data_IF_640530339938
#
_entry.id   IF_640530339938
#
_cell.length_a   1.000
_cell.length_b   1.000
_cell.length_c   1.000
_cell.angle_alpha   90.00
_cell.angle_beta   90.00
_cell.angle_gamma   90.00
#
_symmetry.space_group_name_H-M   'P 1'
#
loop_
_entity.id
_entity.type
_entity.pdbx_description
1 polymer ?
#
# COMPACT_ATOMS: atom_id res chain seq x y z
N UNK A 1 19.08 8.87 -9.03
CA UNK A 1 18.19 7.55 -8.79
C UNK A 1 18.13 6.46 -9.65
N UNK A 2 18.59 6.38 -11.20
CA UNK A 2 18.58 5.41 -11.80
C UNK A 2 20.03 4.49 -12.30
N UNK A 3 21.61 5.76 -11.47
CA UNK A 3 22.92 4.78 -12.08
C UNK A 3 23.21 4.27 -10.92
N UNK A 4 24.59 3.88 -11.05
CA UNK A 4 25.46 2.66 -10.34
C UNK A 4 25.56 2.84 -9.01
N UNK A 5 25.03 2.07 -8.36
CA UNK A 5 25.29 1.68 -6.48
C UNK A 5 23.93 2.83 -5.41
N UNK A 6 22.89 2.15 -6.46
CA UNK A 6 21.38 2.31 -6.30
C UNK A 6 20.45 1.43 -6.54
N UNK A 7 20.73 0.13 -6.04
CA UNK A 7 19.87 -1.10 -6.37
C UNK A 7 18.56 -1.26 -5.55
N UNK A 8 18.06 -0.25 -4.32
CA UNK A 8 17.04 -0.38 -4.03
C UNK A 8 15.97 0.31 -4.76
N UNK A 9 16.69 2.02 -5.32
CA UNK A 9 16.13 2.68 -6.30
C UNK A 9 15.90 1.87 -7.68
N UNK A 10 16.70 0.99 -8.30
CA UNK A 10 16.73 -0.03 -9.45
C UNK A 10 15.14 -0.83 -9.47
N UNK A 11 15.58 -1.47 -8.54
CA UNK A 11 14.42 -3.07 -7.92
C UNK A 11 13.03 -2.11 -7.45
N UNK A 12 12.82 -1.47 -7.23
CA UNK A 12 11.78 -0.31 -6.57
C UNK A 12 10.83 0.31 -8.08
N UNK A 13 11.73 0.55 -8.93
CA UNK A 13 11.39 1.42 -10.13
C UNK A 13 11.40 -0.20 -10.95
N UNK A 14 11.96 -1.00 -11.08
CA UNK A 14 11.81 -1.95 -11.91
C UNK A 14 10.10 -3.18 -11.64
N UNK A 15 10.11 -2.86 -10.05
CA UNK A 15 8.37 -3.30 -9.82
C UNK A 15 7.72 -2.37 -9.89
N UNK A 16 7.75 -1.43 -9.72
CA UNK A 16 7.18 -0.24 -10.22
C UNK A 16 6.46 -0.56 -11.64
N UNK A 17 7.35 -0.96 -12.68
CA UNK A 17 7.20 -0.42 -13.60
C UNK A 17 6.49 -1.79 -13.87
N UNK A 18 6.70 -3.03 -13.54
CA UNK A 18 5.87 -4.19 -13.80
C UNK A 18 4.98 -4.34 -13.16
N UNK A 19 4.53 -3.80 -12.22
CA UNK A 19 3.02 -3.10 -12.13
C UNK A 19 2.31 -2.69 -12.75
N UNK A 20 2.65 -1.83 -13.03
CA UNK A 20 2.10 -0.75 -14.17
C UNK A 20 1.89 -1.89 -15.65
N UNK A 21 3.07 -2.65 -16.30
CA UNK A 21 2.85 -3.27 -17.20
C UNK A 21 1.33 -3.94 -17.09
N UNK A 22 1.68 -4.89 -16.13
CA UNK A 22 0.31 -5.95 -16.05
C UNK A 22 -1.06 -5.40 -16.08
N UNK A 23 -1.07 -4.00 -15.12
CA UNK A 23 -2.39 -3.01 -15.63
C UNK A 23 -2.87 -2.39 -16.59
N UNK A 24 -1.91 -2.64 -17.23
CA UNK A 24 -1.76 -1.64 -18.55
C UNK A 24 -2.14 -2.92 -20.03
N UNK A 25 -1.11 -4.13 -20.08
CA UNK A 25 -1.46 -5.16 -20.16
C UNK A 25 -3.03 -6.02 -20.16
N UNK A 26 -3.19 -5.97 -18.94
CA UNK A 26 -4.43 -6.64 -18.72
C UNK A 26 -5.50 -5.43 -19.08
N UNK A 27 -5.89 -4.25 -19.14
CA UNK A 27 -6.54 -3.76 -18.79
C UNK A 27 -6.81 -3.24 -20.64
N UNK A 28 -5.87 -2.89 -21.16
CA UNK A 28 -6.00 -2.16 -22.48
C UNK A 28 -6.38 -3.67 -23.23
N UNK A 29 -5.81 -4.82 -23.34
CA UNK A 29 -6.51 -5.99 -24.24
C UNK A 29 -7.86 -5.80 -24.56
N UNK A 30 -9.30 -5.63 -23.41
CA UNK A 30 -10.20 -5.53 -23.43
C UNK A 30 -10.48 -4.15 -24.51
N UNK A 31 -9.98 -2.95 -24.91
CA UNK A 31 -10.35 -1.96 -26.53
C UNK A 31 -9.44 -1.82 -27.31
N UNK A 32 -7.89 -2.24 -27.07
CA UNK A 32 -7.08 -2.28 -28.35
C UNK A 32 -6.83 -3.85 -28.76
N UNK A 33 -6.56 -3.72 -30.08
CA UNK A 33 -5.80 -5.06 -30.30
C UNK A 33 -4.50 -5.59 -30.17
N UNK A 34 -3.67 -4.56 -30.70
CA UNK A 34 -2.53 -3.76 -30.49
C UNK A 34 -2.13 -3.55 -28.97
N UNK A 35 -2.67 -4.31 -27.79
CA UNK A 35 -2.52 -3.47 -27.20
C UNK A 35 -1.22 -4.13 -25.96
N UNK A 36 -0.31 -5.07 -26.61
CA UNK A 36 0.78 -5.95 -26.53
C UNK A 36 1.95 -4.37 -26.64
N UNK A 37 1.80 -4.24 -27.99
CA UNK A 37 2.61 -2.91 -28.70
C UNK A 37 2.14 -1.63 -27.50
N UNK A 38 1.33 -1.21 -27.58
CA UNK A 38 0.83 0.08 -26.62
C UNK A 38 1.38 -0.22 -25.24
N UNK A 39 1.22 -1.41 -24.51
CA UNK A 39 1.94 -1.66 -22.96
C UNK A 39 3.10 -1.36 -23.00
N UNK A 40 3.95 -1.74 -24.38
CA UNK A 40 5.62 -1.04 -24.08
C UNK A 40 5.98 -0.34 -24.53
N UNK A 41 5.26 0.34 -25.67
CA UNK A 41 5.28 1.65 -25.79
C UNK A 41 5.40 3.06 -24.80
N UNK A 42 4.06 2.79 -23.91
CA UNK A 42 4.23 3.77 -22.62
C UNK A 42 4.95 2.99 -21.67
N UNK A 43 5.64 1.65 -21.37
CA UNK A 43 6.75 1.70 -20.33
C UNK A 43 8.17 1.96 -20.77
N UNK A 44 8.15 2.34 -22.50
CA UNK A 44 9.50 2.85 -23.23
C UNK A 44 9.06 3.65 -22.70
N UNK A 45 7.91 4.76 -22.87
CA UNK A 45 8.11 6.42 -22.70
C UNK A 45 8.41 6.44 -20.99
N UNK A 46 7.59 5.99 -20.21
CA UNK A 46 7.74 6.03 -19.22
C UNK A 46 9.62 5.92 -18.34
N UNK A 47 10.39 4.91 -19.13
CA UNK A 47 11.76 4.72 -19.14
C UNK A 47 12.42 5.78 -19.39
N UNK A 48 12.30 6.16 -20.31
CA UNK A 48 12.86 7.49 -21.29
C UNK A 48 12.32 8.98 -20.21
N UNK A 49 11.43 9.37 -19.66
CA UNK A 49 11.10 10.18 -18.50
C UNK A 49 11.89 10.35 -17.59
N UNK A 50 11.62 8.75 -17.14
CA UNK A 50 12.94 8.64 -15.83
C UNK A 50 14.36 8.68 -16.37
N UNK A 51 14.47 8.34 -17.25
CA UNK A 51 16.17 8.67 -17.73
C UNK A 51 16.48 10.64 -17.75
N UNK A 52 15.31 10.49 -18.39
CA UNK A 52 15.16 12.71 -18.52
C UNK A 52 15.63 12.96 -17.20
N UNK A 53 14.76 12.62 -16.50
CA UNK A 53 14.61 13.74 -15.14
C UNK A 53 15.81 13.05 -14.32
N UNK A 54 16.68 11.45 -14.27
CA UNK A 54 17.92 11.62 -13.93
C UNK A 54 19.64 12.93 -14.64
N UNK A 55 19.15 12.57 -15.95
CA UNK A 55 20.00 13.41 -16.51
C UNK A 55 20.17 14.71 -16.55
N UNK A 56 18.97 14.97 -16.85
CA UNK A 56 18.91 16.83 -17.07
C UNK A 56 18.82 17.46 -15.72
N UNK A 57 18.19 17.13 -14.67
CA UNK A 57 17.62 17.75 -13.76
C UNK A 57 18.68 17.65 -12.74
N UNK A 58 19.15 18.87 -12.00
CA UNK A 58 20.04 18.99 -11.28
C UNK A 58 19.78 18.08 -9.63
N UNK A 59 21.40 17.59 -9.42
CA UNK A 59 20.93 16.99 -7.42
C UNK A 59 21.13 18.17 -6.14
N UNK A 60 21.53 19.51 -6.95
CA UNK A 60 21.62 20.53 -5.86
C UNK A 60 20.41 21.28 -6.09
N UNK A 61 19.66 21.35 -7.22
CA UNK A 61 18.55 22.36 -7.27
C UNK A 61 17.56 22.36 -6.13
N UNK A 62 17.30 23.64 -5.27
CA UNK A 62 16.32 23.19 -4.15
C UNK A 62 15.31 24.68 -4.40
N UNK A 63 13.98 24.03 -4.37
CA UNK A 63 13.00 24.51 -4.64
C UNK A 63 12.36 25.32 -3.15
N UNK A 64 11.88 26.55 -3.14
CA UNK A 64 10.97 26.96 -1.85
C UNK A 64 9.86 25.68 -2.02
N UNK A 65 9.26 25.51 -0.26
CA UNK A 65 8.38 24.72 -0.28
C UNK A 65 7.06 25.23 -0.52
N UNK A 66 6.75 26.65 -0.73
CA UNK A 66 5.44 27.05 -1.76
C UNK A 66 5.70 26.51 -3.05
N UNK A 67 6.41 26.42 -3.84
CA UNK A 67 7.05 26.18 -5.73
C UNK A 67 6.50 24.78 -5.23
N UNK A 68 7.39 23.78 -4.46
CA UNK A 68 6.92 22.48 -4.59
C UNK A 68 5.58 22.03 -4.69
N UNK A 69 4.53 22.62 -3.60
CA UNK A 69 3.46 22.73 -3.14
C UNK A 69 2.46 22.84 -4.79
N UNK A 70 2.40 23.90 -5.09
CA UNK A 70 2.13 24.33 -7.01
C UNK A 70 2.58 23.81 -7.86
N UNK A 71 3.76 23.54 -7.81
CA UNK A 71 4.24 22.56 -9.39
C UNK A 71 3.14 21.27 -9.54
N UNK A 72 3.02 20.33 -8.23
CA UNK A 72 2.80 19.59 -8.14
C UNK A 72 1.25 18.97 -7.44
N UNK A 73 0.61 19.64 -7.02
CA UNK A 73 -0.40 19.35 -6.36
C UNK A 73 -1.33 19.85 -6.74
N UNK A 74 -1.55 21.18 -7.50
CA UNK A 74 -2.54 21.82 -8.05
C UNK A 74 -2.95 21.44 -9.67
N UNK A 75 -1.67 20.60 -10.54
CA UNK A 75 -2.29 20.18 -11.73
C UNK A 75 -2.66 18.87 -11.53
N UNK A 76 -2.36 18.13 -10.18
CA UNK A 76 -2.98 16.71 -9.97
C UNK A 76 -4.16 16.90 -9.38
N UNK A 77 -4.77 17.62 -8.45
CA UNK A 77 -5.87 17.90 -7.98
C UNK A 77 -6.77 18.30 -9.00
N UNK A 78 -6.46 19.13 -9.81
CA UNK A 78 -7.23 19.35 -11.50
C UNK A 78 -7.77 18.14 -11.89
N UNK A 79 -6.65 17.13 -12.33
CA UNK A 79 -6.54 15.56 -13.20
C UNK A 79 -7.21 14.83 -12.77
N UNK A 80 -6.78 14.42 -11.07
CA UNK A 80 -7.61 13.85 -10.40
C UNK A 80 -9.43 13.93 -9.91
N UNK A 81 -9.69 15.54 -9.82
CA UNK A 81 -10.76 15.97 -9.78
C UNK A 81 -11.74 15.79 -11.60
N UNK A 82 -11.16 16.02 -12.48
CA UNK A 82 -11.62 15.45 -13.91
C UNK A 82 -11.92 13.70 -14.20
N UNK A 83 -11.21 13.16 -13.69
CA UNK A 83 -11.17 12.04 -13.89
C UNK A 83 -12.48 11.39 -12.73
N UNK A 84 -12.42 11.86 -11.56
CA UNK A 84 -13.77 11.84 -11.02
C UNK A 84 -15.30 12.02 -11.47
N UNK A 85 -14.89 13.67 -12.42
CA UNK A 85 -16.34 13.65 -12.56
C UNK A 85 -16.59 12.63 -13.87
N UNK A 86 -15.82 12.29 -14.96
CA UNK A 86 -16.31 10.93 -15.71
C UNK A 86 -15.82 9.52 -15.25
N UNK A 87 -15.51 9.13 -14.69
CA UNK A 87 -15.37 7.76 -13.62
C UNK A 87 -16.88 7.63 -13.40
N UNK A 88 -17.29 6.25 -13.97
CA UNK A 88 -18.67 5.65 -14.20
C UNK A 88 -19.30 5.27 -12.36
N UNK A 89 -20.43 5.94 -12.04
CA UNK A 89 -21.25 5.34 -11.04
C UNK A 89 -21.01 4.21 -10.65
N UNK A 90 -21.29 3.11 -11.32
CA UNK A 90 -21.28 1.61 -11.22
C UNK A 90 -19.96 1.38 -12.19
N UNK A 91 -19.47 0.28 -11.22
CA UNK A 91 -18.16 -0.51 -12.31
C UNK A 91 -18.55 -2.37 -11.78
N UNK A 92 -18.30 -3.04 -12.89
CA UNK A 92 -18.65 -4.38 -12.54
C UNK A 92 -16.92 -4.86 -11.26
N UNK A 93 -16.25 -4.14 -11.14
CA UNK A 93 -16.04 -4.68 -9.45
C UNK A 93 -16.23 -3.93 -8.44
N UNK A 94 -17.64 -4.16 -8.26
CA UNK A 94 -18.63 -4.25 -7.38
C UNK A 94 -17.79 -4.20 -5.93
N UNK A 95 -16.66 -3.38 -5.28
CA UNK A 95 -16.56 -3.28 -4.31
C UNK A 95 -16.67 -1.87 -3.45
N UNK A 96 -16.86 -0.87 -3.75
CA UNK A 96 -17.86 0.06 -3.51
C UNK A 96 -19.36 -0.15 -3.34
N UNK A 97 -19.81 -1.20 -4.15
CA UNK A 97 -20.59 -1.44 -3.51
C UNK A 97 -21.23 -2.56 -2.61
N UNK A 98 -20.26 -3.52 -2.77
CA UNK A 98 -20.19 -4.08 -1.37
C UNK A 98 -19.99 -3.63 -0.25
N UNK A 99 -19.06 -2.53 0.19
CA UNK A 99 -18.93 -1.63 0.88
C UNK A 99 -19.76 -0.63 2.00
N UNK A 100 -21.44 -0.54 0.23
CA UNK A 100 -22.40 0.32 0.76
C UNK A 100 -23.47 -0.66 1.30
N UNK A 101 -23.66 -1.69 0.57
CA UNK A 101 -24.45 -3.15 1.27
C UNK A 101 -24.05 -3.11 2.37
N UNK A 102 -22.56 -3.44 2.76
CA UNK A 102 -22.62 -3.69 4.64
C UNK A 102 -23.19 -2.50 5.37
N UNK A 103 -22.72 -1.62 4.91
CA UNK A 103 -22.78 -0.30 6.21
C UNK A 103 -23.94 -0.27 5.60
N UNK A 104 -24.77 -0.44 4.78
CA UNK A 104 -26.83 -0.58 4.56
C UNK A 104 -27.47 -1.11 5.76
N UNK A 105 -26.89 -2.97 5.74
CA UNK A 105 -27.50 -3.82 6.29
C UNK A 105 -26.41 -3.52 7.78
N UNK A 106 -25.43 -2.63 8.64
CA UNK A 106 -25.06 -2.54 9.68
C UNK A 106 -26.34 -1.54 10.31
N UNK A 107 -26.54 -0.48 9.24
CA UNK A 107 -27.25 0.44 10.05
C UNK A 107 -28.63 0.05 10.16
N UNK A 108 -28.73 -0.71 9.71
CA UNK A 108 -30.69 -1.29 9.92
C UNK A 108 -30.94 -2.61 10.72
N UNK A 109 -29.40 -2.57 11.64
CA UNK A 109 -29.80 -4.17 12.64
C UNK A 109 -29.49 -5.36 11.93
N UNK A 110 -28.83 -5.10 10.75
CA UNK A 110 -28.87 -6.67 10.12
C UNK A 110 -27.39 -7.24 9.46
N UNK A 111 -27.27 -8.44 10.37
CA UNK A 111 -25.77 -8.98 10.33
C UNK A 111 -24.83 -8.95 8.64
N UNK A 112 -24.14 -7.79 9.05
CA UNK A 112 -23.65 -7.42 7.81
C UNK A 112 -22.66 -8.23 6.82
N UNK A 113 -22.02 -9.07 7.45
CA UNK A 113 -21.33 -10.60 7.17
C UNK A 113 -21.79 -11.41 6.51
N UNK A 114 -22.99 -11.53 5.64
CA UNK A 114 -23.88 -12.58 5.55
C UNK A 114 -24.55 -11.92 3.89
N UNK A 115 -23.76 -11.03 3.42
CA UNK A 115 -24.47 -10.03 1.87
C UNK A 115 -23.77 -11.15 0.60
N UNK A 116 -24.96 -11.22 -0.13
CA UNK A 116 -24.16 -11.57 -1.61
C UNK A 116 -22.94 -11.31 -2.36
N UNK A 117 -22.44 -10.06 -1.55
CA UNK A 117 -21.02 -9.28 -2.36
C UNK A 117 -20.03 -9.94 -1.49
N UNK A 118 -19.92 -10.67 -0.28
CA UNK A 118 -19.32 -10.84 0.45
C UNK A 118 -17.83 -10.48 0.79
N UNK A 119 -18.06 -9.54 1.64
CA UNK A 119 -17.66 -8.30 2.10
C UNK A 119 -15.94 -8.41 2.70
N UNK A 120 -14.96 -8.71 1.70
CA UNK A 120 -13.43 -9.16 2.06
C UNK A 120 -12.80 -8.12 3.11
N UNK A 121 -13.52 -7.32 3.44
CA UNK A 121 -12.85 -6.22 4.57
C UNK A 121 -12.92 -6.84 5.99
N UNK A 122 -12.14 -5.72 6.94
CA UNK A 122 -12.42 -6.25 8.50
C UNK A 122 -13.36 -5.01 8.61
N UNK A 123 -14.13 -5.11 9.53
CA UNK A 123 -14.72 -3.46 10.23
C UNK A 123 -14.20 -2.20 9.95
N UNK A 124 -12.99 -2.05 10.65
CA UNK A 124 -12.50 -0.88 10.51
C UNK A 124 -12.52 -0.10 8.88
N UNK A 125 -12.07 -0.83 8.17
CA UNK A 125 -12.56 -0.61 6.44
C UNK A 125 -13.30 -0.04 6.34
N UNK A 126 -14.95 -0.56 6.27
CA UNK A 126 -16.06 0.17 6.51
C UNK A 126 -16.37 1.12 7.25
N UNK A 127 -15.85 1.59 8.36
CA UNK A 127 -15.50 2.27 9.28
C UNK A 127 -15.04 4.03 8.20
N UNK A 128 -13.77 3.43 7.93
CA UNK A 128 -12.91 4.55 6.70
C UNK A 128 -13.65 4.72 5.66
N UNK A 129 -13.94 4.13 4.73
CA UNK A 129 -15.83 3.84 4.04
C UNK A 129 -16.49 5.10 4.56
N UNK A 130 -17.21 4.53 5.37
CA UNK A 130 -18.79 5.67 5.96
C UNK A 130 -18.96 7.32 5.38
N UNK A 131 -17.89 8.12 5.72
CA UNK A 131 -17.44 9.04 5.72
C UNK A 131 -17.89 9.68 4.35
N UNK A 132 -17.23 8.87 2.86
CA UNK A 132 -17.38 8.86 1.98
C UNK A 132 -18.38 8.82 1.34
N UNK A 133 -19.23 7.55 2.00
CA UNK A 133 -20.17 6.81 1.39
C UNK A 133 -21.73 8.01 1.69
N UNK A 134 -21.69 8.61 2.66
CA UNK A 134 -22.59 9.75 3.40
C UNK A 134 -22.14 11.10 2.69
N UNK A 135 -20.91 11.36 1.94
CA UNK A 135 -21.10 12.65 0.85
C UNK A 135 -21.50 12.12 -1.09
N UNK A 136 -21.80 10.97 -0.57
CA UNK A 136 -22.90 10.30 -1.79
C UNK A 136 -21.47 9.74 -2.88
N UNK A 137 -20.09 9.78 -2.46
CA UNK A 137 -19.53 9.58 -3.56
C UNK A 137 -17.90 8.88 -2.95
N UNK A 138 -18.17 7.39 -2.89
CA UNK A 138 -16.73 6.73 -2.15
C UNK A 138 -15.29 6.62 -2.67
N UNK A 139 -15.53 7.52 -4.18
CA UNK A 139 -14.58 7.38 -4.53
C UNK A 139 -13.63 8.55 -4.31
N UNK A 140 -14.10 9.36 -3.42
CA UNK A 140 -13.92 10.66 -2.58
C UNK A 140 -12.46 9.86 -1.72
N UNK A 141 -12.45 9.15 -1.25
CA UNK A 141 -11.46 8.19 -0.64
C UNK A 141 -10.04 8.61 -1.24
N UNK A 142 -10.19 7.69 -2.30
CA UNK A 142 -8.84 8.04 -3.24
C UNK A 142 -8.04 8.93 -3.56
N UNK A 143 -9.32 9.97 -3.96
CA UNK A 143 -8.97 11.27 -3.91
C UNK A 143 -8.39 11.97 -2.99
N UNK A 144 -8.70 11.78 -1.94
CA UNK A 144 -7.80 12.35 -0.33
C UNK A 144 -7.00 11.74 -0.13
N UNK A 145 -6.79 10.41 -0.40
CA UNK A 145 -5.69 9.35 -0.07
C UNK A 145 -4.76 9.78 -1.18
N UNK A 146 -5.17 9.88 -2.26
CA UNK A 146 -3.60 10.74 -3.25
C UNK A 146 -3.27 11.84 -2.97
N UNK A 147 -3.99 12.80 -2.93
CA UNK A 147 -3.43 14.09 -2.26
C UNK A 147 -2.18 13.96 -1.11
N UNK A 148 -2.92 13.18 0.00
CA UNK A 148 -2.32 13.33 0.90
C UNK A 148 -0.98 12.80 0.99
N UNK A 149 -0.83 11.67 -0.13
CA UNK A 149 0.37 10.46 -0.43
C UNK A 149 1.45 12.23 -1.09
N UNK A 150 1.05 13.07 -2.33
CA UNK A 150 1.66 14.00 -2.90
C UNK A 150 2.15 14.56 -1.76
N UNK A 151 1.24 15.49 -0.94
CA UNK A 151 1.04 16.03 0.26
C UNK A 151 2.61 15.39 1.38
N UNK A 152 2.26 14.04 1.29
CA UNK A 152 3.61 13.61 2.15
C UNK A 152 5.24 13.62 1.53
N UNK A 153 5.33 13.26 0.41
CA UNK A 153 6.35 13.42 -0.38
C UNK A 153 6.57 14.66 -1.06
N UNK A 154 5.80 15.83 -1.00
CA UNK A 154 5.88 16.98 -0.81
C UNK A 154 7.39 17.58 -0.02
N UNK A 155 6.64 16.73 1.62
CA UNK A 155 7.58 17.11 2.53
C UNK A 155 9.18 16.56 2.79
N UNK A 156 8.50 15.29 2.04
CA UNK A 156 9.92 14.44 2.05
C UNK A 156 11.23 14.61 1.52
N UNK A 157 10.54 15.12 -0.19
CA UNK A 157 11.69 15.03 -1.33
C UNK A 157 12.65 16.00 -0.63
N UNK A 158 13.94 15.93 -0.84
CA UNK A 158 15.12 16.60 0.07
C UNK A 158 15.50 17.27 -1.66
N UNK A 159 15.65 17.03 -2.36
CA UNK A 159 15.81 17.78 -3.97
C UNK A 159 14.61 17.94 -4.82
N UNK A 160 14.66 18.90 -5.79
CA UNK A 160 13.88 18.74 -6.83
C UNK A 160 13.62 17.41 -7.89
N UNK A 161 14.93 16.91 -7.83
CA UNK A 161 15.56 15.75 -8.20
C UNK A 161 14.46 14.53 -7.66
N UNK A 162 14.81 14.71 -6.78
CA UNK A 162 13.60 13.46 -5.82
C UNK A 162 12.05 13.65 -6.05
N UNK A 163 11.79 15.04 -5.74
CA UNK A 163 10.19 15.52 -6.11
C UNK A 163 9.62 15.02 -7.51
N UNK A 164 10.42 15.81 -8.81
CA UNK A 164 9.76 15.39 -9.81
C UNK A 164 10.20 13.61 -9.97
N UNK A 165 11.07 12.88 -10.02
CA UNK A 165 11.14 11.26 -10.04
C UNK A 165 9.84 10.79 -8.91
N UNK A 166 9.55 10.94 -8.23
CA UNK A 166 8.57 10.45 -7.06
C UNK A 166 7.21 10.80 -7.46
N UNK A 167 6.90 12.60 -8.48
CA UNK A 167 5.86 12.98 -8.88
C UNK A 167 5.70 12.32 -9.99
N UNK A 168 6.45 11.80 -10.94
CA UNK A 168 6.61 10.77 -12.20
C UNK A 168 5.84 10.04 -11.95
N UNK A 169 6.41 8.95 -11.39
CA UNK A 169 6.09 7.45 -10.92
C UNK A 169 4.56 7.86 -10.23
N UNK A 170 4.11 8.42 -9.96
CA UNK A 170 2.33 8.65 -9.06
C UNK A 170 1.53 8.94 -10.09
N UNK A 171 2.04 10.27 -11.02
CA UNK A 171 1.26 10.57 -12.39
C UNK A 171 1.36 9.83 -13.47
N UNK A 172 2.31 8.94 -13.31
CA UNK A 172 2.39 7.76 -14.72
C UNK A 172 1.51 6.32 -14.08
N UNK A 173 1.11 6.39 -13.23
CA UNK A 173 1.10 4.91 -12.18
C UNK A 173 -0.35 4.59 -12.87
N UNK A 174 -0.78 3.85 -13.50
CA UNK A 174 -1.69 3.18 -14.19
C UNK A 174 -2.41 2.61 -13.11
N UNK A 175 -2.20 2.01 -12.52
CA UNK A 175 -3.11 0.78 -11.18
C UNK A 175 -3.72 2.44 -9.95
N UNK A 176 -3.07 3.17 -10.13
CA UNK A 176 -3.68 4.34 -9.16
C UNK A 176 -4.94 5.15 -9.76
N UNK A 177 -4.46 5.00 -10.93
CA UNK A 177 -6.04 5.37 -12.24
C UNK A 177 -7.18 4.25 -11.70
N UNK A 178 -7.00 3.33 -12.05
CA UNK A 178 -7.86 1.91 -11.57
C UNK A 178 -8.20 2.13 -10.91
N UNK A 179 -7.49 2.20 -9.30
CA UNK A 179 -8.29 2.34 -7.94
C UNK A 179 -9.07 3.45 -7.75
N UNK A 180 -8.82 4.82 -8.99
CA UNK A 180 -10.22 5.52 -8.65
C UNK A 180 -11.24 5.19 -9.66
N UNK A 181 -10.94 4.50 -10.76
CA UNK A 181 -12.32 4.69 -11.58
C UNK A 181 -13.05 3.45 -10.78
N UNK A 182 -12.65 2.35 -10.55
CA UNK A 182 -13.13 0.83 -9.82
C UNK A 182 -13.59 1.67 -8.07
N UNK A 183 -13.28 2.93 -7.39
CA UNK A 183 -13.30 3.50 -6.23
C UNK A 183 -13.38 2.64 -5.33
N UNK A 184 -11.35 1.58 -5.39
CA UNK A 184 -11.12 0.75 -4.50
C UNK A 184 -10.09 1.12 -3.30
N UNK A 185 -10.47 0.57 -1.96
CA UNK A 185 -9.61 0.96 -0.97
C UNK A 185 -8.47 0.54 -0.75
N UNK A 186 -7.67 -0.73 -1.28
CA UNK A 186 -6.60 -1.21 -1.97
C UNK A 186 -5.48 -0.25 -1.46
N UNK A 187 -5.74 0.48 -2.28
CA UNK A 187 -4.21 1.32 -2.56
C UNK A 187 -4.17 2.47 -0.96
N UNK A 188 -5.42 2.95 -0.54
CA UNK A 188 -5.69 3.75 0.59
C UNK A 188 -5.28 2.67 1.63
N UNK A 189 -5.44 1.84 2.23
CA UNK A 189 -5.06 1.08 3.19
C UNK A 189 -3.76 0.53 3.30
N UNK A 190 -3.01 0.45 2.36
CA UNK A 190 -1.42 0.48 2.40
C UNK A 190 -1.22 1.93 2.20
N UNK A 191 -1.26 3.05 1.96
CA UNK A 191 -1.19 4.36 2.00
C UNK A 191 -1.29 5.01 4.17
N UNK A 192 -2.85 4.31 3.70
CA UNK A 192 -2.74 4.59 5.74
C UNK A 192 -1.66 4.22 6.33
N UNK A 193 -1.31 2.44 6.32
CA UNK A 193 -0.37 1.26 7.15
C UNK A 193 1.21 2.77 6.82
N UNK A 194 1.67 2.63 5.67
CA UNK A 194 2.60 3.89 5.24
C UNK A 194 2.48 5.27 6.40
N UNK A 195 1.35 5.69 6.32
CA UNK A 195 1.55 7.04 7.41
C UNK A 195 1.62 6.31 8.52
N UNK A 196 1.12 5.80 8.89
CA UNK A 196 1.11 5.28 10.61
C UNK A 196 2.49 5.09 10.84
N UNK A 197 3.31 4.61 10.21
CA UNK A 197 5.03 4.55 10.02
C UNK A 197 5.41 5.83 10.10
N UNK A 198 5.20 6.60 9.17
CA UNK A 198 6.06 7.83 9.04
C UNK A 198 5.75 8.25 10.40
N UNK A 199 3.96 8.07 11.19
CA UNK A 199 3.96 9.27 12.37
C UNK A 199 4.67 8.52 13.65
N UNK A 200 4.67 7.34 13.60
CA UNK A 200 5.64 6.86 14.56
C UNK A 200 7.17 6.82 14.46
N UNK A 201 7.86 6.62 13.04
CA UNK A 201 8.90 7.20 13.14
C UNK A 201 9.60 8.68 13.86
N UNK A 202 8.01 9.52 13.79
CA UNK A 202 8.59 10.92 13.57
C UNK A 202 8.15 10.87 15.44
N UNK A 203 7.22 11.02 15.80
CA UNK A 203 6.54 11.13 17.09
C UNK A 203 7.27 10.02 18.07
N UNK A 204 6.88 9.13 18.05
CA UNK A 204 7.36 7.72 19.23
C UNK A 204 8.82 7.63 19.63
N UNK A 205 9.15 8.06 20.20
CA UNK A 205 10.17 7.93 20.86
C UNK A 205 10.83 6.23 21.38
N UNK A 206 11.83 5.98 20.98
CA UNK A 206 12.33 4.29 21.21
C UNK A 206 12.70 4.01 22.85
N UNK A 207 13.14 5.02 23.42
CA UNK A 207 13.58 4.60 25.18
C UNK A 207 11.94 5.32 25.91
N UNK A 208 11.10 6.13 25.71
CA UNK A 208 9.83 6.75 26.80
C UNK A 208 8.29 5.80 26.26
N UNK A 209 7.41 5.54 27.05
CA UNK A 209 6.60 4.63 27.07
C UNK A 209 5.61 5.85 27.25
N UNK A 210 5.57 6.84 25.77
CA UNK A 210 4.47 7.88 25.92
C UNK A 210 3.48 7.43 25.26
N UNK A 211 2.19 8.36 25.39
CA UNK A 211 1.01 8.55 25.32
C UNK A 211 0.93 7.82 23.21
N UNK A 212 1.68 8.79 22.93
CA UNK A 212 2.07 8.70 21.44
C UNK A 212 2.63 7.36 21.10
N UNK A 213 3.07 6.27 21.76
CA UNK A 213 3.40 4.99 21.51
C UNK A 213 2.01 4.18 21.91
N UNK A 214 0.88 4.30 22.72
CA UNK A 214 0.12 3.78 22.91
C UNK A 214 -1.03 4.39 22.21
N UNK A 215 -1.20 5.30 22.05
CA UNK A 215 -2.38 5.80 20.52
C UNK A 215 -1.61 5.25 19.33
N UNK A 216 -0.40 5.18 18.78
CA UNK A 216 -0.12 4.88 17.42
C UNK A 216 -0.33 2.97 17.89
N UNK A 217 0.09 2.11 18.74
CA UNK A 217 -0.39 1.16 18.72
C UNK A 217 -1.99 0.65 18.95
N UNK A 218 -2.85 1.04 19.20
CA UNK A 218 -4.31 1.31 19.26
C UNK A 218 -4.81 1.38 17.51
N UNK A 219 -4.01 2.70 17.00
CA UNK A 219 -4.17 3.02 15.47
C UNK A 219 -3.80 1.69 14.74
N UNK A 220 -2.53 0.78 15.03
CA UNK A 220 -1.72 0.05 14.06
C UNK A 220 -3.12 -1.20 14.34
N UNK A 221 -3.77 -1.51 15.59
CA UNK A 221 -4.41 -2.55 15.47
C UNK A 221 -5.73 -2.21 14.72
N UNK A 222 -5.82 -1.13 15.01
CA UNK A 222 -7.07 -0.66 14.01
C UNK A 222 -7.29 -1.01 12.38
N UNK A 223 -5.99 -0.80 12.17
CA UNK A 223 -5.24 -0.59 10.57
C UNK A 223 -5.67 -2.55 10.32
N UNK A 224 -4.88 -2.95 11.31
CA UNK A 224 -5.37 -4.51 11.29
C UNK A 224 -6.60 -5.09 10.86
N UNK A 225 -7.58 -4.01 11.61
CA UNK A 225 -8.98 -4.47 11.37
C UNK A 225 -9.71 -3.76 10.11
N UNK A 226 -8.87 -3.16 8.48
CA UNK A 226 -8.89 -3.03 7.71
C UNK A 226 -8.54 -4.88 6.66
N UNK A 227 -7.36 -5.05 6.80
CA UNK A 227 -6.65 -6.37 5.90
C UNK A 227 -6.06 -7.10 6.93
N UNK A 228 -5.45 -8.01 6.85
CA UNK A 228 -4.83 -8.90 7.24
C UNK A 228 -3.14 -9.07 6.93
N UNK A 229 -3.02 -8.92 5.48
CA UNK A 229 -1.77 -8.74 4.78
C UNK A 229 -0.71 -7.43 5.43
N UNK A 230 -1.53 -6.95 6.15
CA UNK A 230 -0.66 -5.93 7.16
C UNK A 230 -0.28 -6.23 8.20
N UNK A 231 -0.67 -7.49 8.99
CA UNK A 231 0.04 -8.17 9.84
C UNK A 231 1.53 -8.35 9.72
N UNK A 232 2.04 -9.29 9.05
CA UNK A 232 3.56 -9.11 8.86
C UNK A 232 4.21 -8.14 8.67
N UNK A 233 3.49 -6.88 8.00
CA UNK A 233 3.99 -6.21 7.29
C UNK A 233 4.27 -5.19 9.05
N UNK A 234 3.43 -5.46 10.23
CA UNK A 234 3.50 -4.56 11.27
C UNK A 234 4.62 -5.18 12.22
N UNK A 235 4.71 -6.65 11.73
CA UNK A 235 5.84 -7.28 12.63
C UNK A 235 7.33 -6.70 12.19
N UNK A 236 7.44 -6.78 10.40
CA UNK A 236 8.90 -6.21 10.21
C UNK A 236 8.50 -4.49 10.84
N UNK A 237 8.26 -4.07 10.82
CA UNK A 237 8.09 -2.56 11.07
C UNK A 237 8.31 -2.24 12.56
N UNK A 238 7.70 -3.14 13.51
CA UNK A 238 8.05 -3.06 14.81
C UNK A 238 9.51 -3.87 15.27
N UNK A 239 9.66 -4.94 14.69
CA UNK A 239 11.31 -5.38 14.82
C UNK A 239 11.97 -4.07 14.01
N UNK A 240 11.99 -3.42 12.92
CA UNK A 240 13.13 -2.20 12.76
C UNK A 240 12.90 -1.07 13.73
N UNK A 241 11.87 -0.47 14.75
CA UNK A 241 11.66 0.62 15.14
C UNK A 241 12.19 0.17 16.73
N UNK A 242 11.87 -0.74 17.26
CA UNK A 242 12.33 -1.43 18.48
C UNK A 242 12.71 -2.97 18.92
N UNK A 243 14.03 -2.80 18.17
CA UNK A 243 14.58 -3.94 17.65
C UNK A 243 15.73 -4.25 18.86
N UNK A 244 15.82 -2.80 19.58
CA UNK A 244 16.65 -2.62 20.97
C UNK A 244 15.99 -2.93 22.27
N UNK A 245 14.63 -2.54 21.98
CA UNK A 245 13.63 -3.27 23.30
C UNK A 245 12.18 -4.19 22.66
N UNK A 246 12.85 -5.31 23.03
CA UNK A 246 11.74 -6.51 23.05
C UNK A 246 10.56 -6.01 23.80
N UNK A 247 10.26 -5.68 24.93
CA UNK A 247 9.34 -5.34 25.34
C UNK A 247 8.10 -4.46 25.20
N UNK A 248 9.01 -3.41 24.71
CA UNK A 248 8.43 -2.29 23.68
C UNK A 248 7.48 -3.49 22.07
N UNK A 249 8.59 -4.05 21.76
CA UNK A 249 7.47 -4.91 20.33
C UNK A 249 6.38 -5.92 21.31
N UNK A 250 6.63 -5.91 22.15
CA UNK A 250 5.62 -7.06 22.85
C UNK A 250 4.32 -6.29 23.16
N UNK A 251 4.78 -5.29 24.10
CA UNK A 251 3.55 -4.49 24.10
C UNK A 251 2.92 -3.44 23.56
N UNK A 252 3.52 -3.41 22.27
CA UNK A 252 2.96 -2.63 21.24
C UNK A 252 2.51 -3.70 20.26
N UNK A 253 2.87 -5.29 20.37
CA UNK A 253 1.97 -5.68 19.36
C UNK A 253 1.03 -6.45 19.91
N UNK A 254 0.93 -6.28 21.25
CA UNK A 254 -0.18 -6.83 22.17
C UNK A 254 -1.65 -5.55 22.25
N UNK A 255 -1.14 -4.55 22.29
CA UNK A 255 -1.95 -3.54 22.55
C UNK A 255 -2.52 -3.79 20.83
N UNK A 256 -1.81 -3.54 19.94
CA UNK A 256 -2.56 -3.69 18.60
C UNK A 256 -3.82 -4.71 18.21
N UNK A 257 -2.66 -6.34 18.79
CA UNK A 257 -3.63 -7.26 18.68
C UNK A 257 -4.93 -7.26 19.80
N UNK A 258 -4.63 -6.50 20.47
CA UNK A 258 -5.92 -6.30 21.53
C UNK A 258 -7.28 -5.32 20.83
N UNK A 259 -6.97 -4.22 20.34
CA UNK A 259 -7.30 -3.06 19.52
C UNK A 259 -8.10 -4.07 18.33
N UNK A 260 -7.29 -4.62 17.57
CA UNK A 260 -8.14 -5.47 16.33
C UNK A 260 -9.00 -6.75 16.53
N UNK A 261 -8.87 -7.28 17.90
CA UNK A 261 -9.78 -8.23 18.38
C UNK A 261 -11.04 -7.46 19.18
N UNK A 262 -10.95 -6.81 19.77
CA UNK A 262 -11.91 -5.84 20.02
C UNK A 262 -13.04 -4.99 19.21
N UNK A 263 -12.63 -4.52 17.95
CA UNK A 263 -13.22 -4.35 16.45
C UNK A 263 -14.06 -5.47 16.04
N UNK A 264 -13.46 -6.89 16.54
CA UNK A 264 -14.27 -8.24 15.85
C UNK A 264 -15.20 -8.65 16.68
N UNK A 265 -15.02 -8.45 18.02
CA UNK A 265 -16.29 -8.73 18.79
C UNK A 265 -17.26 -8.70 18.49
N UNK A 266 -18.06 -7.41 18.34
CA UNK A 266 -19.33 -7.40 18.21
C UNK A 266 -20.13 -8.26 17.36
N UNK A 267 -19.26 -8.45 16.14
CA UNK A 267 -19.62 -9.40 14.98
C UNK A 267 -19.58 -11.06 15.36
N UNK A 268 -18.88 -11.42 16.08
CA UNK A 268 -18.50 -12.20 16.50
C UNK A 268 -19.62 -12.63 17.44
N UNK A 269 -20.17 -12.42 18.32
CA UNK A 269 -20.59 -12.64 19.39
C UNK A 269 -22.40 -12.08 18.59
N UNK A 270 -22.43 -11.75 17.67
CA UNK A 270 -23.93 -11.16 16.69
C UNK A 270 -24.28 -12.60 16.17
N UNK A 271 -23.33 -12.71 14.76
CA UNK A 271 -23.17 -14.17 14.44
C UNK A 271 -22.08 -15.19 14.25
N UNK A 272 -21.58 -15.73 15.46
CA UNK A 272 -20.05 -16.43 14.66
C UNK A 272 -20.18 -17.23 13.58
N UNK A 273 -21.12 -18.26 13.25
CA UNK A 273 -21.24 -19.04 12.38
C UNK A 273 -20.69 -18.30 10.94
N UNK A 274 -21.37 -17.63 10.78
CA UNK A 274 -21.64 -16.58 9.67
C UNK A 274 -20.20 -15.60 9.39
N UNK A 275 -20.26 -15.06 10.70
CA UNK A 275 -18.88 -14.55 10.79
C UNK A 275 -17.53 -15.28 10.20
N UNK A 276 -17.66 -16.26 10.84
CA UNK A 276 -16.12 -17.34 10.30
C UNK A 276 -16.27 -17.94 8.94
N UNK A 277 -17.46 -18.41 8.64
CA UNK A 277 -17.79 -19.08 7.12
C UNK A 277 -17.82 -18.13 5.90
N UNK A 278 -18.50 -16.37 6.13
CA UNK A 278 -18.55 -15.76 4.99
C UNK A 278 -17.96 -14.56 5.34
N UNK A 279 -17.06 -14.20 6.20
CA UNK A 279 -16.98 -12.94 6.60
C UNK A 279 -15.08 -12.70 5.78
N UNK A 280 -14.29 -11.90 6.70
CA UNK A 280 -13.15 -11.34 6.39
C UNK A 280 -12.18 -12.31 6.24
N UNK A 281 -12.53 -13.56 7.29
CA UNK A 281 -11.36 -14.25 7.53
C UNK A 281 -11.22 -15.48 6.14
N UNK A 282 -12.78 -16.00 5.68
CA UNK A 282 -12.92 -16.92 4.49
C UNK A 282 -12.54 -16.23 3.73
N UNK A 283 -12.71 -15.09 3.59
CA UNK A 283 -12.45 -14.11 1.59
C UNK A 283 -10.71 -14.45 1.90
N UNK A 284 -10.22 -13.75 2.87
CA UNK A 284 -8.62 -13.30 2.82
C UNK A 284 -8.02 -14.86 2.70
N UNK A 285 -8.25 -15.63 3.33
CA UNK A 285 -7.27 -16.84 3.76
C UNK A 285 -6.99 -17.76 1.87
N UNK A 286 -8.12 -17.41 1.08
CA UNK A 286 -8.37 -18.37 -0.32
C UNK A 286 -7.06 -17.79 -0.85
N UNK A 287 -6.48 -16.55 -0.43
CA UNK A 287 -5.36 -16.19 -1.89
C UNK A 287 -4.19 -16.88 -1.07
N UNK A 288 -3.92 -16.91 -0.31
CA UNK A 288 -2.46 -17.59 0.75
C UNK A 288 -2.33 -18.97 0.99
N UNK A 289 -1.89 -19.48 0.96
CA UNK A 289 -1.98 -21.00 1.82
C UNK A 289 -1.14 -20.57 3.16
N UNK A 290 -1.58 -21.41 4.40
CA UNK A 290 -1.31 -21.20 6.01
C UNK A 290 0.13 -21.19 6.09
N UNK A 291 0.61 -22.19 5.15
CA UNK A 291 2.32 -22.52 4.86
C UNK A 291 3.19 -21.05 4.55
N UNK A 292 2.61 -20.80 3.28
CA UNK A 292 3.44 -19.35 2.73
C UNK A 292 2.95 -18.49 3.71
N UNK A 293 1.91 -18.01 4.13
CA UNK A 293 1.77 -17.11 5.25
C UNK A 293 3.05 -16.93 6.61
N UNK A 294 3.29 -18.52 6.86
CA UNK A 294 4.53 -18.44 7.84
C UNK A 294 5.54 -18.01 7.49
N UNK A 295 5.76 -18.22 6.32
CA UNK A 295 7.05 -18.19 5.40
C UNK A 295 7.11 -16.56 5.11
N UNK A 296 6.21 -15.90 4.74
CA UNK A 296 6.34 -14.65 5.18
C UNK A 296 6.49 -13.51 5.90
N UNK A 297 5.86 -14.57 7.47
CA UNK A 297 5.75 -13.74 8.68
C UNK A 297 7.28 -14.04 8.95
N UNK A 298 7.82 -15.11 8.57
CA UNK A 298 9.49 -15.06 9.16
C UNK A 298 10.19 -14.10 8.19
N UNK A 299 10.43 -14.30 7.22
CA UNK A 299 10.93 -13.29 6.05
C UNK A 299 10.98 -11.65 6.51
N UNK A 300 9.65 -11.50 6.86
CA UNK A 300 9.14 -10.53 7.21
C UNK A 300 9.87 -9.84 8.88
N UNK A 301 10.12 -10.63 9.50
CA UNK A 301 10.78 -10.38 10.50
C UNK A 301 12.15 -9.97 10.57
N UNK A 302 12.73 -11.29 9.89
CA UNK A 302 14.41 -10.85 9.62
C UNK A 302 14.49 -9.47 8.81
N UNK A 303 13.62 -9.58 7.55
CA UNK A 303 13.78 -8.43 7.38
C UNK A 303 13.87 -6.96 7.95
N UNK A 304 12.78 -7.00 9.03
CA UNK A 304 12.51 -5.50 9.65
C UNK A 304 13.76 -5.51 10.82
N UNK A 305 14.05 -6.49 11.10
CA UNK A 305 15.68 -7.01 11.99
C UNK A 305 16.89 -5.95 10.86
N UNK A 306 17.49 -6.74 9.90
CA UNK A 306 18.12 -5.96 8.83
C UNK A 306 17.83 -5.00 8.56
N UNK A 307 16.75 -4.31 8.34
CA UNK A 307 16.98 -2.94 7.62
C UNK A 307 17.51 -2.10 8.40
N UNK A 308 18.44 -1.07 7.60
CA UNK A 308 19.47 -0.21 8.43
C UNK A 308 18.71 0.82 8.31
N UNK A 309 17.92 1.36 7.25
CA UNK A 309 17.80 2.84 7.59
C UNK A 309 15.93 2.63 7.16
N UNK A 310 15.14 4.20 7.48
CA UNK A 310 13.89 4.34 6.91
C UNK A 310 13.18 3.14 5.31
N UNK A 311 14.67 4.37 4.57
CA UNK A 311 14.05 3.17 3.25
C UNK A 311 14.75 2.31 2.73
N UNK A 312 15.47 1.42 3.31
CA UNK A 312 15.32 -0.07 3.43
C UNK A 312 14.35 -0.52 3.50
N UNK A 313 13.82 0.13 5.41
CA UNK A 313 12.17 -0.36 5.47
C UNK A 313 11.37 -0.39 4.88
N UNK A 314 11.26 0.77 3.88
CA UNK A 314 9.88 1.00 3.03
C UNK A 314 9.96 0.36 1.84
N UNK A 315 11.35 0.09 1.20
CA UNK A 315 12.01 -0.65 0.13
C UNK A 315 11.22 -2.26 0.78
N UNK A 316 11.82 -2.77 1.82
CA UNK A 316 11.42 -4.07 2.25
C UNK A 316 10.02 -4.33 2.68
N UNK A 317 9.02 -3.63 3.22
CA UNK A 317 7.67 -3.44 3.24
C UNK A 317 7.34 -4.10 1.99
N UNK A 318 7.46 -3.02 0.87
CA UNK A 318 7.15 -3.32 -0.45
C UNK A 318 7.27 -4.81 -1.42
N UNK A 319 8.70 -4.97 -0.91
CA UNK A 319 9.05 -6.53 -1.17
C UNK A 319 8.55 -7.60 -0.88
N UNK A 320 8.09 -7.58 0.37
CA UNK A 320 7.69 -8.49 1.41
C UNK A 320 6.17 -8.27 0.80
N UNK A 321 5.24 -7.85 0.34
CA UNK A 321 3.80 -7.46 -0.32
C UNK A 321 4.05 -8.04 -1.57
N UNK A 322 4.90 -7.55 -2.24
CA UNK A 322 5.19 -7.80 -3.39
C UNK A 322 5.47 -9.27 -3.72
N UNK A 323 6.28 -10.43 -2.79
CA UNK A 323 6.35 -11.73 -2.72
C UNK A 323 5.06 -12.57 -2.57
N UNK A 324 4.40 -11.76 -1.07
CA UNK A 324 3.07 -11.98 -1.20
C UNK A 324 2.12 -12.87 -1.96
N UNK A 325 2.31 -11.32 -2.82
CA UNK A 325 1.26 -11.35 -3.77
C UNK A 325 1.37 -12.22 -5.42
N UNK A 326 2.41 -12.24 -5.62
CA UNK A 326 3.66 -12.49 -6.80
C UNK A 326 3.49 -14.31 -6.74
N UNK A 327 3.28 -14.69 -5.43
CA UNK A 327 3.31 -16.33 -4.94
C UNK A 327 1.64 -16.35 -5.12
N UNK A 328 1.02 -15.48 -4.48
CA UNK A 328 -0.33 -16.27 -5.13
C UNK A 328 -0.70 -16.24 -6.18
N UNK A 329 -0.40 -14.97 -6.81
CA UNK A 329 -0.64 -15.10 -8.29
C UNK A 329 -0.30 -16.56 -8.69
N UNK A 330 0.92 -16.83 -8.31
CA UNK A 330 1.69 -18.25 -9.39
C UNK A 330 0.91 -19.42 -9.00
N UNK A 331 0.52 -19.57 -7.80
CA UNK A 331 -0.32 -20.46 -7.43
C UNK A 331 -1.86 -20.88 -8.47
N UNK A 332 -2.15 -19.48 -8.77
CA UNK A 332 -3.35 -19.36 -9.09
C UNK A 332 -3.20 -19.68 -10.44
N UNK A 333 -2.33 -19.06 -11.19
CA UNK A 333 -1.45 -19.90 -12.60
C UNK A 333 -1.26 -21.19 -12.57
N UNK A 334 -0.70 -21.59 -12.02
CA UNK A 334 -0.33 -23.15 -12.13
C UNK A 334 -1.65 -23.89 -11.81
N UNK A 335 -2.64 -23.23 -11.61
CA UNK A 335 -4.00 -23.95 -11.05
C UNK A 335 -5.00 -23.77 -12.10
N UNK A 336 -5.23 -22.79 -13.00
CA UNK A 336 -6.11 -22.34 -14.41
C UNK A 336 -5.42 -21.94 -14.96
N UNK A 337 -3.94 -21.87 -15.49
CA UNK A 337 -2.83 -21.01 -16.65
C UNK A 337 -2.97 -19.81 -16.28
N UNK A 338 -1.98 -19.38 -17.28
CA UNK A 338 -1.62 -17.70 -17.21
C UNK A 338 -2.93 -16.95 -17.84
N UNK A 339 -3.51 -17.37 -19.15
CA UNK A 339 -4.71 -16.91 -19.78
C UNK A 339 -6.16 -16.60 -18.69
N UNK A 340 -6.11 -17.41 -17.89
CA UNK A 340 -7.34 -17.35 -17.05
C UNK A 340 -6.89 -16.62 -15.37
N UNK A 341 -6.11 -17.13 -15.46
CA UNK A 341 -5.87 -16.17 -14.09
C UNK A 341 -5.55 -14.52 -14.39
N UNK A 342 -4.66 -14.25 -15.34
CA UNK A 342 -4.29 -12.87 -16.05
C UNK A 342 -6.17 -12.11 -16.90
N UNK A 343 -6.47 -12.57 -17.54
CA UNK A 343 -7.56 -11.99 -18.44
C UNK A 343 -8.72 -12.41 -18.04
N UNK A 344 -9.20 -13.58 -17.78
CA UNK A 344 -10.56 -13.82 -16.86
C UNK A 344 -11.04 -14.10 -15.66
N UNK A 345 -10.09 -12.76 -14.81
CA UNK A 345 -10.61 -12.42 -13.51
C UNK A 345 -10.35 -13.36 -12.46
N UNK A 346 -9.75 -14.68 -12.82
CA UNK A 346 -9.19 -16.07 -11.84
C UNK A 346 -7.97 -15.41 -10.87
N UNK A 347 -7.02 -14.00 -10.92
CA UNK A 347 -6.57 -13.45 -9.80
C UNK A 347 -6.94 -12.22 -9.82
N UNK A 348 -6.91 -11.35 -9.01
CA UNK A 348 -6.86 -9.70 -9.13
C UNK A 348 -6.05 -9.45 -8.98
N UNK A 349 -5.33 -9.24 -10.02
CA UNK A 349 -4.63 -8.21 -10.12
C UNK A 349 -4.08 -6.73 -9.23
N UNK A 350 -5.21 -6.50 -8.78
CA UNK A 350 -5.35 -5.32 -8.14
C UNK A 350 -4.67 -5.11 -6.68
N UNK A 351 -4.67 -6.32 -6.27
CA UNK A 351 -3.83 -6.46 -4.82
C UNK A 351 -2.17 -6.11 -4.79
N UNK A 352 -2.02 -6.06 -5.96
CA UNK A 352 -0.27 -5.07 -6.77
C UNK A 352 -0.72 -3.94 -6.32
N UNK A 353 -1.46 -3.22 -5.65
CA UNK A 353 -1.50 -1.64 -5.39
C UNK A 353 -0.99 -1.58 -4.10
N UNK A 354 -0.89 -2.80 -3.29
CA UNK A 354 -0.43 -2.49 -1.81
C UNK A 354 1.15 -2.31 -2.07
N UNK A 355 1.68 -2.70 -2.77
CA UNK A 355 3.22 -2.18 -3.24
C UNK A 355 3.66 -0.92 -3.59
N UNK A 356 2.71 -0.42 -4.01
CA UNK A 356 3.27 1.34 -4.89
C UNK A 356 3.50 2.21 -4.02
N UNK A 357 2.68 2.23 -2.55
CA UNK A 357 3.38 3.21 -1.97
C UNK A 357 4.64 3.21 -0.95
N UNK A 358 4.58 1.91 -0.69
CA UNK A 358 6.42 1.45 -0.19
C UNK A 358 7.28 1.44 -1.36
N UNK A 359 7.32 1.41 -2.70
CA UNK A 359 8.87 1.16 -3.72
C UNK A 359 8.45 2.87 -3.74
N UNK A 360 7.67 3.72 -3.71
CA UNK A 360 8.13 5.59 -3.98
C UNK A 360 8.40 5.63 -3.35
N UNK A 361 8.49 5.26 -1.53
CA UNK A 361 8.51 5.69 -0.45
C UNK A 361 10.02 5.46 -0.14
N UNK A 362 10.40 4.21 -0.63
CA UNK A 362 11.77 3.69 -0.55
C UNK A 362 12.55 4.49 -1.57
N UNK A 363 12.32 4.88 -2.48
CA UNK A 363 13.19 5.67 -3.60
C UNK A 363 13.99 6.28 -2.88
N UNK A 364 15.51 6.63 -2.67
CA UNK A 364 16.19 8.03 -2.40
C UNK A 364 17.02 8.37 -2.90
N UNK A 365 17.91 9.54 -2.77
CA UNK A 365 19.22 10.11 -3.19
C UNK A 365 20.31 9.24 -1.90
N UNK A 366 20.47 8.48 -1.57
CA UNK A 366 21.86 7.60 -0.94
C UNK A 366 22.83 7.41 -1.54
N UNK A 367 23.93 7.49 -0.84
CA UNK A 367 25.48 7.23 -1.78
C UNK A 367 25.81 6.51 -0.39
N UNK A 368 26.53 4.97 -0.39
CA UNK A 368 26.58 3.68 0.16
C UNK A 368 25.59 2.62 0.15
N UNK A 369 26.04 1.04 -0.20
CA UNK A 369 27.41 0.76 -0.76
C UNK A 369 26.93 -1.09 -0.35
N UNK A 370 25.98 -1.37 0.02
CA UNK A 370 25.34 -3.05 0.00
C UNK A 370 24.30 -3.13 0.45
N UNK A 371 23.27 -4.23 0.04
CA UNK A 371 22.18 -4.29 0.24
C UNK A 371 22.03 -5.44 0.95
N UNK A 372 21.21 -4.77 2.37
CA UNK A 372 21.09 -6.46 3.16
C UNK A 372 22.65 -6.89 3.94
N UNK A 373 23.36 -6.25 4.84
CA UNK A 373 24.59 -6.97 5.06
C UNK A 373 25.02 -6.51 6.61
N UNK A 374 24.64 -5.69 7.04
CA UNK A 374 24.81 -5.40 9.00
C UNK A 374 24.01 -5.74 9.60
N UNK A 375 24.22 -6.82 9.93
CA UNK A 375 23.53 -6.96 11.48
C UNK A 375 24.24 -6.24 12.29
N UNK A 376 23.74 -4.60 12.55
CA UNK A 376 23.65 -4.04 13.67
C UNK A 376 24.28 -4.65 15.26
N UNK A 377 25.25 -4.45 15.38
CA UNK A 377 25.63 -4.98 16.82
C UNK A 377 24.76 -3.59 17.59
N UNK A 378 23.97 -4.18 18.59
CA UNK A 378 23.67 -3.61 20.21
C UNK A 378 24.24 -1.85 20.22
N UNK A 379 23.97 -0.65 19.93
CA UNK A 379 24.68 0.30 20.15
C UNK A 379 25.06 1.52 19.34
N UNK A 380 24.96 1.26 17.83
CA UNK A 380 25.16 2.72 17.00
C UNK A 380 23.79 2.99 16.20
N UNK A 381 23.59 4.18 16.88
CA UNK A 381 22.53 5.63 15.64
C UNK A 381 22.92 6.26 15.09
N UNK A 382 22.39 6.20 13.93
CA UNK A 382 22.33 6.98 12.96
C UNK A 382 21.99 8.68 13.51
N UNK A 383 23.51 9.71 13.60
CA UNK A 383 23.04 10.62 13.46
C UNK A 383 23.33 10.99 11.92
N UNK A 384 21.75 11.90 11.89
CA UNK A 384 21.16 12.62 10.70
C UNK A 384 20.66 12.45 9.91
#
# INVERSE_FOLDING_TARGET
MLAKNKIINLISTGFFLFINFLFLLKYSSRYVDNFILLTFVFLLIQLIFLVLIEKFVPDDFTLTAKTKYYLLLVPLAVFYGLILSYAPQETRVSRADAATLWLTDLLNGVFPYGTEKNPSGFPVNFLIIYPFSLAGNTGLLQFFTMLSLFFLLIRYSKSLKELLFRGFLILSSVPLYYELVVKSEIFSNAFLFLLLMFIILRKVSDEKWSASFFFSAILAGLLLSTRLVIFPMLLLFLLYKFRNSFPKILSFGLIAVIAFLLTLLPFIIWNSERFFSAGPFAVQSIYLPPVLMGVIIILSAYSGWAAANKYELFFSTGLMLFISIILSFLITVSDTGLYESLFNDRFDISYFNLCIPFFIAGIYEYKVDYFLGKIMPLGEEDQV
#
